data_IF_807701115480
#
_entry.id   IF_807701115480
#
_cell.length_a   1.000
_cell.length_b   1.000
_cell.length_c   1.000
_cell.angle_alpha   90.00
_cell.angle_beta   90.00
_cell.angle_gamma   90.00
#
_symmetry.space_group_name_H-M   'P 1'
#
loop_
_entity.id
_entity.type
_entity.pdbx_description
1 polymer ?
#
# COMPACT_ATOMS: atom_id res chain seq x y z
N UNK A 1 20.02 19.61 8.33
CA UNK A 1 19.37 19.83 9.65
C UNK A 1 17.74 19.73 9.35
N UNK A 2 17.11 19.18 9.96
CA UNK A 2 15.80 19.48 9.92
C UNK A 2 15.23 19.79 11.00
N UNK A 3 14.29 21.28 10.51
CA UNK A 3 13.81 21.91 11.27
C UNK A 3 12.06 21.55 11.34
N UNK A 4 12.04 21.09 12.82
CA UNK A 4 10.98 21.07 13.60
C UNK A 4 10.09 22.48 13.39
N UNK A 5 8.58 22.17 13.61
CA UNK A 5 7.63 23.31 13.45
C UNK A 5 7.70 23.19 14.95
N UNK A 6 7.76 24.38 15.54
CA UNK A 6 7.80 25.01 16.95
C UNK A 6 6.17 24.33 17.70
N UNK A 7 5.20 24.63 17.02
CA UNK A 7 3.88 23.96 17.40
C UNK A 7 4.34 22.84 17.91
N UNK A 8 5.04 21.85 16.88
CA UNK A 8 5.04 20.15 17.00
C UNK A 8 5.83 20.14 18.39
N UNK A 9 6.98 21.07 18.89
CA UNK A 9 7.62 21.15 19.91
C UNK A 9 7.01 21.31 21.31
N UNK A 10 5.92 22.30 21.05
CA UNK A 10 5.22 22.83 22.08
C UNK A 10 3.91 21.84 22.62
N UNK A 11 3.48 21.29 21.81
CA UNK A 11 2.51 19.83 21.70
C UNK A 11 2.72 18.46 22.10
N UNK A 12 4.09 18.64 22.01
CA UNK A 12 5.02 17.15 21.83
C UNK A 12 3.76 16.11 22.84
N UNK A 13 3.94 16.72 24.29
CA UNK A 13 3.68 15.83 25.40
C UNK A 13 1.86 15.63 25.09
N UNK A 14 1.04 16.40 24.82
CA UNK A 14 -0.61 16.43 24.97
C UNK A 14 -0.38 15.09 23.30
N UNK A 15 0.60 14.83 22.23
CA UNK A 15 0.77 14.03 21.34
C UNK A 15 0.96 12.27 21.72
N UNK A 16 1.49 12.22 23.02
CA UNK A 16 2.11 11.18 23.77
C UNK A 16 0.64 10.84 24.12
N UNK A 17 0.30 9.82 23.04
CA UNK A 17 -0.90 8.82 23.85
C UNK A 17 -0.16 8.05 24.78
N UNK A 18 -1.36 7.11 25.51
CA UNK A 18 -1.11 5.71 26.50
C UNK A 18 -1.25 4.92 25.36
N UNK A 19 -0.16 4.16 25.68
CA UNK A 19 -0.08 3.27 24.63
C UNK A 19 -0.83 2.01 24.89
N UNK A 20 -0.86 1.81 26.81
CA UNK A 20 -1.58 0.52 27.09
C UNK A 20 -2.79 1.11 28.55
N UNK A 21 -3.35 0.10 28.17
CA UNK A 21 -4.77 1.18 29.06
C UNK A 21 -4.99 -0.88 29.53
N UNK A 22 -4.54 -0.58 30.88
CA UNK A 22 -4.64 -1.74 31.90
C UNK A 22 -5.92 -2.20 32.09
N UNK A 23 -6.47 -3.36 31.47
CA UNK A 23 -7.44 -4.38 31.31
C UNK A 23 -7.68 -5.67 32.21
N UNK A 24 -8.64 -6.13 32.93
CA UNK A 24 -8.48 -6.83 33.84
C UNK A 24 -8.43 -7.89 33.04
N UNK A 25 -7.46 -9.13 33.29
CA UNK A 25 -7.74 -10.49 32.60
C UNK A 25 -8.89 -11.21 32.77
N UNK A 26 -9.70 -11.54 31.64
CA UNK A 26 -10.75 -12.27 31.96
C UNK A 26 -10.54 -14.02 32.36
N UNK A 27 -11.72 -14.18 33.13
CA UNK A 27 -11.99 -15.61 33.51
C UNK A 27 -11.48 -16.33 32.77
N UNK A 28 -10.34 -17.17 33.55
CA UNK A 28 -9.95 -18.49 32.51
C UNK A 28 -11.00 -19.19 31.99
N UNK A 29 -11.21 -19.86 30.67
CA UNK A 29 -12.40 -20.12 29.93
C UNK A 29 -12.68 -21.71 30.61
N UNK A 30 -13.78 -21.80 30.77
CA UNK A 30 -14.04 -23.14 31.64
C UNK A 30 -13.33 -24.67 30.85
N UNK A 31 -12.76 -25.17 30.95
CA UNK A 31 -11.99 -26.36 30.69
C UNK A 31 -13.60 -26.91 30.29
N UNK A 32 -14.13 -26.98 28.67
CA UNK A 32 -14.93 -28.11 28.36
C UNK A 32 -15.40 -27.92 26.91
N UNK A 33 -15.36 -26.16 26.20
CA UNK A 33 -14.75 -26.40 24.93
C UNK A 33 -13.68 -26.82 24.10
N UNK A 34 -12.58 -26.41 24.34
CA UNK A 34 -11.39 -26.23 23.91
C UNK A 34 -10.75 -28.58 23.87
N UNK A 35 -11.34 -29.22 24.84
CA UNK A 35 -10.91 -30.10 25.45
C UNK A 35 -11.09 -31.31 23.70
N UNK A 36 -12.51 -31.30 23.16
CA UNK A 36 -12.81 -31.58 22.33
C UNK A 36 -12.39 -31.44 21.28
N UNK A 37 -12.17 -29.83 21.29
CA UNK A 37 -11.33 -29.07 19.32
C UNK A 37 -10.30 -29.85 19.65
N UNK A 38 -9.13 -29.66 20.35
CA UNK A 38 -8.10 -29.86 20.53
C UNK A 38 -7.37 -31.30 20.74
N UNK A 39 -8.29 -32.35 21.62
CA UNK A 39 -7.95 -33.50 22.22
C UNK A 39 -8.63 -34.51 21.51
N UNK A 40 -8.28 -34.93 20.37
CA UNK A 40 -7.86 -35.87 19.58
C UNK A 40 -8.89 -37.14 18.74
N UNK A 41 -10.27 -36.69 19.63
CA UNK A 41 -11.27 -37.42 19.49
C UNK A 41 -12.07 -37.43 18.47
N UNK A 42 -12.99 -38.03 17.44
CA UNK A 42 -13.85 -37.87 16.36
C UNK A 42 -15.25 -38.22 17.49
N UNK A 43 -15.24 -36.98 18.24
CA UNK A 43 -17.15 -36.82 18.38
C UNK A 43 -18.05 -36.27 17.14
N UNK A 44 -19.05 -37.00 16.97
CA UNK A 44 -19.34 -36.09 15.75
C UNK A 44 -20.22 -34.84 16.55
N UNK A 45 -20.13 -33.95 16.21
CA UNK A 45 -20.40 -32.74 17.33
C UNK A 45 -22.52 -32.42 16.66
N UNK A 46 -23.20 -33.11 17.71
CA UNK A 46 -24.61 -32.59 17.81
C UNK A 46 -24.76 -30.72 17.33
N UNK A 47 -25.46 -30.36 16.64
CA UNK A 47 -25.87 -29.30 16.42
C UNK A 47 -26.79 -28.48 17.37
N UNK A 48 -27.25 -29.42 18.19
CA UNK A 48 -28.46 -29.44 19.21
C UNK A 48 -27.45 -29.12 20.97
N UNK A 49 -26.30 -29.50 20.95
CA UNK A 49 -25.63 -29.68 21.61
C UNK A 49 -24.78 -28.06 21.58
N UNK A 50 -24.08 -27.92 20.22
CA UNK A 50 -23.26 -26.46 20.05
C UNK A 50 -24.91 -25.25 20.27
N UNK A 51 -25.90 -25.52 19.54
CA UNK A 51 -26.56 -23.95 19.32
C UNK A 51 -28.19 -24.54 19.93
N UNK A 52 -28.22 -25.18 21.25
CA UNK A 52 -29.50 -25.76 21.12
C UNK A 52 -29.88 -25.32 22.98
N UNK A 53 -30.47 -25.55 23.17
CA UNK A 53 -30.91 -24.94 24.11
C UNK A 53 -29.84 -25.28 25.50
N UNK A 54 -29.13 -26.75 25.60
CA UNK A 54 -28.19 -27.45 26.20
C UNK A 54 -26.96 -26.57 26.13
N UNK A 55 -26.87 -25.80 25.36
CA UNK A 55 -25.70 -25.43 24.84
C UNK A 55 -24.92 -24.41 26.47
N UNK A 56 -25.82 -24.27 27.37
CA UNK A 56 -25.31 -23.43 28.10
C UNK A 56 -26.01 -21.95 28.53
N UNK A 57 -25.95 -20.74 29.35
CA UNK A 57 -26.92 -19.77 29.34
C UNK A 57 -25.44 -18.61 28.55
N UNK A 58 -25.77 -17.95 27.71
CA UNK A 58 -24.71 -16.64 27.59
C UNK A 58 -24.37 -16.15 28.62
N UNK A 59 -23.25 -16.08 28.85
CA UNK A 59 -22.63 -15.23 29.87
C UNK A 59 -23.29 -13.57 30.17
N UNK A 60 -23.40 -13.27 31.10
CA UNK A 60 -24.34 -12.22 32.10
C UNK A 60 -23.33 -11.23 32.39
N UNK A 61 -22.10 -11.38 31.64
CA UNK A 61 -21.06 -10.19 31.38
C UNK A 61 -21.31 -9.56 29.99
N UNK A 62 -22.08 -8.30 29.84
CA UNK A 62 -22.28 -7.41 28.90
C UNK A 62 -20.93 -7.20 28.07
N UNK A 63 -20.77 -7.81 27.05
CA UNK A 63 -20.92 -7.55 25.01
C UNK A 63 -22.23 -7.72 24.91
N UNK A 64 -22.69 -6.67 25.39
CA UNK A 64 -23.46 -5.28 24.38
C UNK A 64 -23.22 -5.47 23.24
N UNK A 65 -24.10 -6.86 22.35
CA UNK A 65 -23.90 -6.41 20.86
C UNK A 65 -24.42 -4.95 20.52
N UNK A 66 -23.10 -4.03 19.83
CA UNK A 66 -23.44 -3.05 19.56
C UNK A 66 -23.77 -3.52 18.18
N UNK A 67 -25.05 -2.88 17.73
CA UNK A 67 -25.73 -3.59 16.57
C UNK A 67 -25.07 -1.93 15.94
N UNK A 68 -23.51 -1.47 15.28
CA UNK A 68 -22.64 -0.79 14.77
C UNK A 68 -22.95 -0.62 13.44
N UNK A 69 -23.58 -0.45 13.11
CA UNK A 69 -23.58 0.19 11.96
C UNK A 69 -22.73 1.27 11.52
N UNK A 70 -21.96 1.89 12.59
CA UNK A 70 -21.25 3.30 12.47
C UNK A 70 -19.57 3.22 11.56
N UNK A 71 -19.05 1.87 11.27
CA UNK A 71 -17.88 1.54 11.13
C UNK A 71 -17.66 0.97 9.79
N UNK A 72 -18.14 -0.62 9.52
CA UNK A 72 -18.22 -1.13 8.82
C UNK A 72 -18.37 -1.28 7.19
N UNK A 73 -19.60 -0.39 7.35
CA UNK A 73 -19.86 0.20 5.82
C UNK A 73 -19.30 1.54 5.58
N UNK A 74 -18.65 2.42 6.31
CA UNK A 74 -17.56 3.24 6.28
C UNK A 74 -15.98 2.67 5.55
N UNK A 75 -15.67 2.04 6.20
CA UNK A 75 -14.53 1.03 6.18
C UNK A 75 -15.02 0.13 4.71
N UNK A 76 -15.82 -0.57 3.97
CA UNK A 76 -16.33 -0.94 3.04
C UNK A 76 -16.25 -0.16 1.63
N UNK A 77 -16.47 1.32 1.79
CA UNK A 77 -16.79 2.58 1.37
C UNK A 77 -15.36 3.20 1.34
N UNK A 78 -14.25 3.06 1.89
CA UNK A 78 -13.00 3.55 2.07
C UNK A 78 -12.39 2.37 1.15
N UNK A 79 -12.18 1.06 1.38
CA UNK A 79 -11.78 0.18 1.19
C UNK A 79 -11.87 -0.12 -0.65
N UNK A 80 -13.22 0.05 -1.21
CA UNK A 80 -13.73 0.31 -2.32
C UNK A 80 -13.23 1.48 -2.97
N UNK A 81 -13.10 2.86 -2.34
CA UNK A 81 -12.39 3.98 -3.17
C UNK A 81 -11.42 3.21 -3.28
N UNK A 82 -9.95 3.22 -2.60
CA UNK A 82 -9.10 2.97 -2.47
C UNK A 82 -8.86 1.88 -3.68
N UNK A 83 -9.36 0.92 -4.00
CA UNK A 83 -9.48 0.07 -5.06
C UNK A 83 -9.55 0.58 -6.57
N UNK A 84 -10.37 1.44 -6.06
CA UNK A 84 -10.40 2.37 -7.65
C UNK A 84 -9.86 3.69 -7.99
N UNK A 85 -9.03 3.81 -6.39
CA UNK A 85 -8.06 5.02 -7.33
C UNK A 85 -6.67 4.20 -7.83
N UNK A 86 -6.35 2.68 -6.83
CA UNK A 86 -5.20 1.72 -7.34
C UNK A 86 -5.12 1.46 -9.14
N UNK A 87 -6.68 1.27 -9.04
CA UNK A 87 -7.35 0.61 -10.32
C UNK A 87 -6.75 2.08 -12.04
N UNK A 88 -6.91 3.22 -11.44
CA UNK A 88 -6.85 4.09 -11.96
C UNK A 88 -4.96 4.51 -12.04
N UNK A 89 -4.69 3.83 -10.99
CA UNK A 89 -2.99 4.58 -10.84
C UNK A 89 -2.46 3.28 -11.49
N UNK A 90 -3.01 2.42 -11.87
CA UNK A 90 -2.56 1.47 -12.75
C UNK A 90 -2.17 1.34 -14.16
N UNK A 91 -3.40 2.60 -14.98
CA UNK A 91 -3.91 2.65 -16.25
C UNK A 91 -3.07 3.71 -16.72
N UNK A 92 -2.96 4.62 -15.36
CA UNK A 92 -1.68 5.82 -15.88
C UNK A 92 -0.27 5.43 -15.47
N UNK A 93 -0.02 4.48 -14.83
CA UNK A 93 1.23 3.53 -15.18
C UNK A 93 1.64 2.81 -16.20
N UNK A 94 0.84 2.27 -16.88
CA UNK A 94 0.50 1.83 -18.23
C UNK A 94 0.57 2.74 -19.51
N UNK A 95 0.02 4.04 -19.65
CA UNK A 95 0.05 5.08 -20.26
C UNK A 95 1.97 5.27 -20.02
N UNK A 96 1.91 5.53 -18.67
CA UNK A 96 3.24 5.96 -19.00
C UNK A 96 4.63 5.21 -19.43
N UNK A 97 4.12 3.63 -18.99
CA UNK A 97 5.17 2.89 -19.48
C UNK A 97 5.40 2.76 -20.83
N UNK A 98 4.10 2.82 -22.19
CA UNK A 98 4.01 3.16 -23.69
C UNK A 98 4.86 4.32 -23.73
N UNK A 99 4.73 5.41 -23.17
CA UNK A 99 5.03 6.65 -23.60
C UNK A 99 7.08 6.74 -23.42
N UNK A 100 7.23 5.91 -21.99
CA UNK A 100 8.52 5.54 -21.67
C UNK A 100 9.19 4.83 -23.68
N UNK A 101 8.80 4.00 -23.48
CA UNK A 101 8.85 3.38 -24.53
C UNK A 101 9.08 4.31 -26.22
N UNK A 102 8.39 4.98 -26.29
CA UNK A 102 8.48 5.95 -27.86
C UNK A 102 9.60 7.18 -27.22
N UNK A 103 9.75 7.43 -26.02
CA UNK A 103 10.43 8.20 -25.55
C UNK A 103 12.29 7.84 -26.07
N UNK A 104 12.63 6.45 -25.00
CA UNK A 104 13.72 5.63 -26.12
C UNK A 104 13.80 5.53 -27.57
N UNK A 105 12.60 4.95 -27.97
CA UNK A 105 13.18 5.23 -29.53
C UNK A 105 13.66 6.29 -29.93
N UNK A 106 12.41 7.59 -29.64
CA UNK A 106 12.92 8.64 -30.19
C UNK A 106 14.49 9.31 -29.90
N UNK A 107 14.96 8.84 -28.81
CA UNK A 107 15.99 9.22 -28.00
C UNK A 107 17.60 8.31 -28.80
N UNK A 108 16.78 7.06 -29.09
CA UNK A 108 17.84 6.35 -29.96
C UNK A 108 17.73 7.32 -31.71
N UNK A 109 16.90 7.02 -31.97
CA UNK A 109 17.06 8.06 -33.35
C UNK A 109 17.84 9.32 -33.43
N UNK A 110 17.20 10.27 -32.31
CA UNK A 110 18.10 11.34 -31.83
C UNK A 110 19.42 11.18 -31.80
N UNK A 111 20.19 10.00 -31.21
CA UNK A 111 20.97 9.51 -30.61
C UNK A 111 22.34 9.30 -32.25
N UNK A 112 21.73 8.77 -33.02
CA UNK A 112 21.95 8.44 -34.68
C UNK A 112 22.23 9.84 -35.36
N UNK A 113 20.94 10.50 -35.12
CA UNK A 113 21.07 11.33 -35.67
C UNK A 113 22.29 12.68 -35.61
N UNK A 114 21.93 12.60 -34.44
CA UNK A 114 23.76 13.60 -33.76
C UNK A 114 25.03 13.09 -33.96
N UNK A 115 25.46 11.94 -34.24
CA UNK A 115 26.42 11.05 -34.49
C UNK A 115 26.72 11.38 -36.03
N UNK A 116 25.41 11.33 -37.06
CA UNK A 116 25.92 11.47 -38.33
C UNK A 116 26.21 12.95 -38.51
N UNK A 117 25.92 13.69 -37.69
CA UNK A 117 25.84 15.91 -37.64
C UNK A 117 27.05 15.55 -37.13
N UNK A 118 27.62 15.45 -36.13
CA UNK A 118 28.79 15.32 -36.10
C UNK A 118 29.71 15.12 -36.43
N UNK A 119 29.59 13.59 -37.30
CA UNK A 119 30.94 13.56 -38.64
C UNK A 119 30.51 13.81 -39.44
N UNK A 120 29.38 14.46 -40.35
CA UNK A 120 29.22 15.93 -41.13
C UNK A 120 30.12 16.85 -40.87
N UNK A 121 29.90 17.30 -39.97
CA UNK A 121 30.77 18.78 -38.92
C UNK A 121 32.12 18.82 -38.71
N UNK A 122 32.76 17.51 -38.41
CA UNK A 122 33.92 17.25 -38.52
C UNK A 122 34.26 16.86 -40.15
N UNK A 123 33.60 16.66 -41.10
CA UNK A 123 34.19 16.22 -42.59
C UNK A 123 34.34 17.80 -43.02
N UNK A 124 33.34 18.75 -42.54
CA UNK A 124 33.43 20.04 -43.19
C UNK A 124 34.52 20.72 -42.53
N UNK A 125 34.92 20.49 -40.99
CA UNK A 125 36.02 21.34 -40.31
C UNK A 125 37.11 20.85 -40.84
N UNK A 126 37.12 19.42 -41.50
CA UNK A 126 38.86 19.36 -42.15
C UNK A 126 39.20 19.82 -43.01
N UNK A 127 37.64 19.71 -44.13
CA UNK A 127 38.32 20.52 -45.54
C UNK A 127 38.17 22.17 -45.49
N UNK A 128 38.17 22.79 -44.22
CA UNK A 128 38.08 24.17 -44.53
C UNK A 128 39.46 24.87 -43.09
N UNK A 129 39.92 23.83 -42.79
CA UNK A 129 41.02 24.10 -41.40
C UNK A 129 42.35 24.50 -42.04
N UNK A 130 42.45 23.74 -43.47
CA UNK A 130 43.86 24.50 -43.81
C UNK A 130 43.75 25.50 -45.00
N UNK A 131 42.25 25.85 -45.32
CA UNK A 131 41.84 26.35 -46.78
C UNK A 131 42.22 27.91 -46.06
N UNK A 132 43.43 28.33 -47.44
CA UNK A 132 43.19 29.87 -47.49
C UNK A 132 42.36 30.51 -48.04
N UNK A 133 42.17 31.94 -47.75
CA UNK A 133 41.30 32.40 -48.19
C UNK A 133 41.16 33.48 -49.80
N UNK A 134 42.64 32.56 -50.06
CA UNK A 134 42.83 32.66 -51.80
C UNK A 134 42.87 31.35 -52.47
N UNK A 135 42.64 30.01 -51.76
CA UNK A 135 42.52 29.01 -52.97
C UNK A 135 41.14 28.62 -53.13
N UNK A 136 40.56 28.62 -53.89
CA UNK A 136 39.23 28.52 -54.39
C UNK A 136 39.13 27.09 -55.10
#
# INVERSE_FOLDING_TARGET
KITYSAEISENLNEMLGELFLPKDTPEAPKQGFLKTLFGGGTATLDREELFGESSGKASKGLAKHIPGSGNIQHLQQQASASGNEFSRTRLLVAERGEKIGELEDRSAQMMNSAEQFASAAHGMMLKYKDKKWYQF
#
